data_IF_289354533531
#
_entry.id   IF_289354533531
#
_cell.length_a   1.000
_cell.length_b   1.000
_cell.length_c   1.000
_cell.angle_alpha   90.00
_cell.angle_beta   90.00
_cell.angle_gamma   90.00
#
_symmetry.space_group_name_H-M   'P 1'
#
loop_
_entity.id
_entity.type
_entity.pdbx_description
1 polymer ?
#
# COMPACT_ATOMS: atom_id res chain seq x y z
N UNK A 1 -11.09 -3.84 28.63
CA UNK A 1 -9.82 -4.27 27.99
C UNK A 1 -9.67 -4.45 26.12
N UNK A 2 -10.71 -4.71 25.72
CA UNK A 2 -11.14 -5.41 24.26
C UNK A 2 -11.70 -4.19 23.07
N UNK A 3 -11.88 -2.78 23.76
CA UNK A 3 -12.83 -2.19 22.95
C UNK A 3 -12.59 -1.43 21.83
N UNK A 4 -11.34 -1.11 21.82
CA UNK A 4 -10.67 0.39 21.03
C UNK A 4 -9.66 -0.02 20.09
N UNK A 5 -9.00 -0.99 20.00
CA UNK A 5 -8.47 -1.88 19.07
C UNK A 5 -9.28 -2.04 17.84
N UNK A 6 -10.39 -2.96 18.42
CA UNK A 6 -11.77 -3.03 16.97
C UNK A 6 -12.01 -1.53 16.37
N UNK A 7 -12.02 -0.66 17.41
CA UNK A 7 -12.61 0.65 16.54
C UNK A 7 -11.82 1.21 15.83
N UNK A 8 -10.77 1.04 15.55
CA UNK A 8 -9.98 1.44 14.45
C UNK A 8 -9.09 0.62 13.22
N UNK A 9 -9.68 -0.85 13.89
CA UNK A 9 -9.50 -1.78 12.83
C UNK A 9 -10.95 -1.83 12.19
N UNK A 10 -12.20 -1.29 12.73
CA UNK A 10 -13.42 -1.38 11.92
C UNK A 10 -13.28 0.07 11.40
N UNK A 11 -12.71 1.22 11.81
CA UNK A 11 -12.80 2.45 10.67
C UNK A 11 -11.71 2.38 9.61
N UNK A 12 -10.75 1.41 9.67
CA UNK A 12 -9.83 1.07 8.25
C UNK A 12 -11.12 -0.19 7.60
N UNK A 13 -11.12 -0.87 8.08
CA UNK A 13 -12.24 -2.18 7.19
C UNK A 13 -13.41 -1.09 6.85
N UNK A 14 -13.83 -0.27 7.14
CA UNK A 14 -14.98 0.60 6.62
C UNK A 14 -14.50 1.36 5.67
N UNK A 15 -12.78 1.96 5.71
CA UNK A 15 -13.05 2.62 4.41
C UNK A 15 -12.33 1.74 3.55
N UNK A 16 -11.64 0.21 3.47
CA UNK A 16 -11.32 -0.43 2.97
C UNK A 16 -12.56 -1.36 2.29
N UNK A 17 -13.76 -1.28 3.06
CA UNK A 17 -15.13 -1.78 2.75
C UNK A 17 -16.00 -1.07 1.41
N UNK A 18 -15.82 0.78 1.93
CA UNK A 18 -16.08 1.46 0.81
C UNK A 18 -14.82 1.65 -0.05
N UNK A 19 -13.57 1.58 0.17
CA UNK A 19 -12.74 1.34 -1.33
C UNK A 19 -13.44 0.31 -2.42
N UNK A 20 -13.53 -1.13 -1.84
CA UNK A 20 -13.96 -2.18 -2.23
C UNK A 20 -15.53 -1.73 -3.15
N UNK A 21 -16.55 -0.94 -2.37
CA UNK A 21 -17.55 -0.96 -2.74
C UNK A 21 -17.74 -0.22 -4.30
N UNK A 22 -16.91 1.18 -3.92
CA UNK A 22 -16.72 2.26 -4.69
C UNK A 22 -15.83 1.56 -5.87
N UNK A 23 -14.97 0.42 -5.78
CA UNK A 23 -14.37 -0.28 -7.19
C UNK A 23 -15.69 -0.85 -7.54
N UNK A 24 -16.10 -1.51 -7.59
CA UNK A 24 -17.41 -2.43 -7.67
C UNK A 24 -18.11 -1.67 -8.57
N UNK A 25 -18.80 -0.60 -8.10
CA UNK A 25 -20.00 0.35 -8.76
C UNK A 25 -19.70 0.98 -9.64
N UNK A 26 -18.23 1.79 -9.79
CA UNK A 26 -17.32 1.83 -10.78
C UNK A 26 -16.92 1.20 -12.17
N UNK A 27 -17.12 0.04 -12.14
CA UNK A 27 -17.25 -1.02 -13.05
C UNK A 27 -18.56 -1.73 -13.05
N UNK A 28 -19.36 -1.07 -13.71
CA UNK A 28 -20.71 -0.89 -14.22
C UNK A 28 -20.90 -2.36 -14.90
N UNK A 29 -21.23 -3.48 -13.74
CA UNK A 29 -22.32 -4.55 -14.63
C UNK A 29 -23.60 -3.98 -15.08
N UNK A 30 -23.58 -4.28 -16.08
CA UNK A 30 -25.10 -4.18 -16.97
C UNK A 30 -25.63 -5.68 -16.85
N UNK A 31 -26.72 -5.83 -16.60
CA UNK A 31 -27.68 -6.50 -15.99
C UNK A 31 -27.28 -8.06 -16.81
N UNK A 32 -26.81 -8.82 -15.97
CA UNK A 32 -26.66 -10.41 -16.27
C UNK A 32 -27.20 -11.28 -15.34
N UNK A 33 -28.42 -11.78 -15.21
CA UNK A 33 -28.53 -12.37 -14.42
C UNK A 33 -27.60 -14.14 -15.07
N UNK A 34 -26.82 -14.37 -13.24
CA UNK A 34 -26.18 -15.68 -13.25
C UNK A 34 -25.35 -15.12 -12.16
N UNK A 35 -25.75 -16.13 -11.63
CA UNK A 35 -25.51 -16.11 -9.64
C UNK A 35 -23.92 -17.36 -9.41
N UNK A 36 -23.23 -16.89 -10.51
CA UNK A 36 -21.98 -18.01 -10.59
C UNK A 36 -20.98 -17.41 -10.46
N UNK A 37 -20.45 -16.24 -10.58
CA UNK A 37 -19.14 -15.09 -10.53
C UNK A 37 -18.81 -14.85 -9.70
N UNK A 38 -19.16 -14.30 -8.43
CA UNK A 38 -18.82 -13.75 -7.37
C UNK A 38 -17.68 -15.24 -6.28
N UNK A 39 -18.11 -16.06 -6.87
CA UNK A 39 -17.45 -17.16 -5.45
C UNK A 39 -16.09 -17.68 -5.64
N UNK A 40 -15.19 -16.51 -5.72
CA UNK A 40 -13.51 -16.85 -6.23
C UNK A 40 -12.85 -15.67 -5.67
N UNK A 41 -13.15 -14.75 -4.74
CA UNK A 41 -12.25 -14.40 -3.88
C UNK A 41 -13.30 -13.67 -2.51
N UNK A 42 -12.45 -14.80 -1.63
CA UNK A 42 -13.52 -14.93 0.22
C UNK A 42 -14.35 -15.62 0.01
N UNK A 43 -13.83 -16.90 1.09
CA UNK A 43 -15.52 -18.07 1.12
C UNK A 43 -16.31 -17.46 1.48
N UNK A 44 -17.69 -17.62 0.84
CA UNK A 44 -18.85 -17.11 1.03
C UNK A 44 -18.94 -17.44 2.51
N UNK A 45 -18.49 -18.51 3.34
CA UNK A 45 -18.87 -18.26 4.98
C UNK A 45 -18.79 -17.45 5.48
N UNK A 46 -17.30 -16.60 5.18
CA UNK A 46 -16.67 -15.56 6.25
C UNK A 46 -17.77 -14.16 6.22
N UNK A 47 -18.25 -13.98 4.68
CA UNK A 47 -19.03 -12.58 4.69
C UNK A 47 -20.61 -13.44 5.30
N UNK A 48 -21.50 -14.29 4.96
CA UNK A 48 -22.37 -15.03 5.80
C UNK A 48 -22.21 -15.05 7.48
N UNK A 49 -20.61 -15.51 8.19
CA UNK A 49 -21.01 -15.54 9.36
C UNK A 49 -20.39 -13.85 10.09
N UNK A 50 -19.94 -12.66 8.81
CA UNK A 50 -19.81 -11.31 9.55
C UNK A 50 -21.23 -10.56 9.92
N UNK A 51 -22.27 -11.05 8.68
CA UNK A 51 -23.49 -10.48 8.83
C UNK A 51 -24.46 -10.93 9.55
N UNK A 52 -23.96 -12.58 10.36
CA UNK A 52 -24.54 -13.32 11.53
C UNK A 52 -24.59 -12.60 13.07
N UNK A 53 -23.44 -11.97 12.92
CA UNK A 53 -22.76 -12.04 14.41
C UNK A 53 -22.96 -10.77 15.21
N UNK A 54 -23.35 -9.48 13.82
CA UNK A 54 -23.84 -8.56 14.39
C UNK A 54 -25.05 -8.35 13.94
N UNK A 55 -25.77 -7.65 15.18
CA UNK A 55 -27.55 -7.66 15.06
C UNK A 55 -27.91 -6.18 14.09
N UNK A 56 -27.67 -6.14 13.03
CA UNK A 56 -28.11 -4.50 11.75
C UNK A 56 -28.93 -5.89 11.30
N UNK A 57 -30.54 -5.95 11.35
CA UNK A 57 -31.16 -5.90 10.02
C UNK A 57 -31.17 -4.86 9.47
N UNK A 58 -30.71 -4.83 8.15
CA UNK A 58 -30.57 -3.91 6.90
C UNK A 58 -32.30 -4.69 6.71
N UNK A 59 -33.22 -3.52 6.80
CA UNK A 59 -34.75 -3.62 6.64
C UNK A 59 -34.38 -2.93 5.25
N UNK A 60 -34.81 -3.52 4.41
CA UNK A 60 -35.43 -3.01 3.14
C UNK A 60 -34.09 -2.32 1.99
N UNK A 61 -34.13 -2.99 0.97
CA UNK A 61 -33.51 -2.38 -0.58
C UNK A 61 -33.84 -1.21 -0.36
N UNK A 62 -33.05 -0.05 0.07
CA UNK A 62 -32.65 1.34 -0.95
C UNK A 62 -32.12 1.20 -2.37
N UNK A 63 -33.04 2.03 -3.26
CA UNK A 63 -32.27 2.29 -4.39
C UNK A 63 -31.51 3.26 -4.11
N UNK A 64 -30.62 3.86 -4.75
CA UNK A 64 -30.18 5.38 -4.57
C UNK A 64 -30.01 5.88 -5.75
N UNK A 65 -30.75 7.31 -6.00
CA UNK A 65 -30.84 7.85 -7.15
C UNK A 65 -29.54 8.17 -7.88
N UNK A 66 -28.71 8.52 -7.23
CA UNK A 66 -27.34 9.07 -7.65
C UNK A 66 -26.19 9.40 -6.47
N UNK A 67 -24.72 9.00 -7.42
CA UNK A 67 -23.93 8.57 -6.51
C UNK A 67 -23.09 9.65 -5.41
N UNK A 68 -23.88 11.49 -5.49
CA UNK A 68 -24.20 12.11 -4.07
C UNK A 68 -24.52 11.73 -3.49
N UNK A 69 -26.01 11.03 -3.65
CA UNK A 69 -26.45 10.96 -2.47
C UNK A 69 -26.49 9.82 -2.00
N UNK A 70 -25.35 8.41 -2.18
CA UNK A 70 -24.91 7.75 -1.57
C UNK A 70 -23.72 7.59 -0.75
N UNK A 71 -22.85 8.68 -1.07
CA UNK A 71 -21.72 9.21 -0.53
C UNK A 71 -22.52 10.05 0.49
N UNK A 72 -22.74 11.13 0.66
CA UNK A 72 -23.53 12.20 1.63
C UNK A 72 -24.27 11.45 2.70
N UNK A 73 -25.17 10.41 2.65
CA UNK A 73 -25.42 9.20 3.51
C UNK A 73 -24.49 8.16 3.88
N UNK A 74 -23.59 8.20 3.17
CA UNK A 74 -22.80 6.86 4.29
C UNK A 74 -21.97 8.32 4.98
N UNK A 75 -21.66 9.62 4.95
CA UNK A 75 -20.61 10.81 5.46
C UNK A 75 -21.47 10.87 6.69
N UNK A 76 -22.92 10.74 6.67
CA UNK A 76 -23.90 11.29 8.15
C UNK A 76 -24.16 10.07 9.00
N UNK A 77 -23.46 8.73 8.65
CA UNK A 77 -23.58 7.64 8.97
C UNK A 77 -22.30 7.63 9.99
N UNK A 78 -21.28 8.40 9.72
CA UNK A 78 -19.97 8.32 10.55
C UNK A 78 -19.49 9.17 11.19
N UNK A 79 -20.51 10.47 11.83
CA UNK A 79 -20.11 11.08 12.75
C UNK A 79 -18.83 11.91 12.50
N UNK A 80 -18.61 11.80 11.23
CA UNK A 80 -16.79 12.71 10.78
C UNK A 80 -17.19 14.24 10.48
N UNK A 81 -16.54 15.46 11.03
CA UNK A 81 -16.85 16.69 10.96
C UNK A 81 -16.57 17.15 9.26
N UNK A 82 -17.70 17.98 9.75
CA UNK A 82 -17.82 18.59 7.91
C UNK A 82 -16.42 19.01 7.24
N UNK A 83 -15.36 19.70 7.65
CA UNK A 83 -14.66 19.99 7.14
C UNK A 83 -13.76 18.40 6.91
N UNK A 84 -13.59 17.33 7.49
CA UNK A 84 -13.47 16.25 7.27
C UNK A 84 -13.86 15.49 6.17
N UNK A 85 -15.20 15.94 5.79
CA UNK A 85 -15.94 15.22 4.69
C UNK A 85 -15.81 15.88 3.69
N UNK A 86 -15.46 17.18 4.05
CA UNK A 86 -15.24 17.93 2.47
C UNK A 86 -13.44 17.59 1.87
N UNK A 87 -12.59 17.42 2.87
CA UNK A 87 -11.17 17.22 2.67
C UNK A 87 -11.11 16.08 1.63
N UNK A 88 -11.81 14.80 2.54
CA UNK A 88 -12.20 13.44 1.71
C UNK A 88 -12.82 13.98 0.43
N UNK A 89 -14.36 14.37 0.57
CA UNK A 89 -14.94 14.63 -0.98
C UNK A 89 -14.05 15.39 -2.08
N UNK A 90 -13.07 16.00 -1.58
CA UNK A 90 -11.87 16.84 -2.68
C UNK A 90 -10.82 16.25 -2.85
N UNK A 91 -10.04 15.22 -2.42
CA UNK A 91 -9.19 14.11 -2.18
C UNK A 91 -9.52 13.28 -3.59
N UNK A 92 -11.22 12.81 -3.08
CA UNK A 92 -11.77 11.63 -3.78
C UNK A 92 -11.72 12.32 -5.24
N UNK A 93 -12.12 13.82 -5.41
CA UNK A 93 -12.39 14.18 -6.68
C UNK A 93 -11.45 14.46 -7.47
N UNK A 94 -10.29 14.45 -6.74
CA UNK A 94 -9.38 14.55 -7.73
C UNK A 94 -8.60 13.44 -7.91
N UNK A 95 -8.89 12.37 -7.43
CA UNK A 95 -8.28 11.12 -7.85
C UNK A 95 -9.28 10.33 -8.81
N UNK A 96 -10.86 11.06 -8.66
CA UNK A 96 -11.84 10.49 -9.92
C UNK A 96 -11.38 11.50 -10.94
N UNK A 97 -10.84 12.26 -11.00
CA UNK A 97 -10.17 13.13 -12.18
C UNK A 97 -8.93 12.86 -12.67
N UNK A 98 -8.20 12.35 -11.80
CA UNK A 98 -7.10 11.17 -12.15
C UNK A 98 -7.28 10.42 -12.89
N UNK A 99 -8.53 9.42 -12.51
CA UNK A 99 -8.89 8.06 -12.70
C UNK A 99 -9.53 8.33 -14.37
N UNK A 100 -10.52 8.88 -14.34
CA UNK A 100 -11.48 9.29 -15.26
C UNK A 100 -10.25 10.10 -16.27
N UNK A 101 -9.14 11.32 -16.30
CA UNK A 101 -8.11 11.26 -16.99
C UNK A 101 -7.52 10.30 -17.87
N UNK A 102 -6.96 9.19 -16.99
CA UNK A 102 -6.24 8.03 -17.23
C UNK A 102 -7.07 7.61 -18.41
N UNK A 103 -8.51 7.16 -18.02
CA UNK A 103 -9.46 6.54 -18.88
C UNK A 103 -9.52 7.02 -20.28
N UNK A 104 -9.37 8.50 -20.24
CA UNK A 104 -9.77 9.20 -21.32
C UNK A 104 -8.60 9.41 -22.47
N UNK A 105 -7.27 8.82 -21.74
CA UNK A 105 -6.10 8.31 -22.85
C UNK A 105 -6.47 7.21 -23.52
N UNK A 106 -7.39 6.28 -23.47
CA UNK A 106 -7.96 5.16 -23.43
C UNK A 106 -8.87 5.12 -24.75
N UNK A 107 -8.92 5.21 -26.13
CA UNK A 107 -9.06 4.94 -27.11
C UNK A 107 -9.00 3.64 -27.09
N UNK A 108 -8.94 2.79 -25.81
CA UNK A 108 -8.93 1.12 -26.26
C UNK A 108 -10.49 0.58 -25.52
N UNK A 109 -11.64 0.89 -25.54
CA UNK A 109 -12.45 0.62 -24.60
C UNK A 109 -13.35 0.31 -25.71
N UNK A 110 -13.52 0.39 -26.97
CA UNK A 110 -14.19 0.25 -28.07
C UNK A 110 -13.81 -1.04 -28.57
N UNK A 111 -12.51 -1.26 -29.07
CA UNK A 111 -11.56 -2.24 -29.28
C UNK A 111 -11.83 -3.23 -28.61
N UNK A 112 -11.51 -3.27 -27.05
CA UNK A 112 -11.85 -4.33 -26.08
C UNK A 112 -13.35 -5.20 -25.92
N UNK A 113 -13.93 -3.99 -26.20
CA UNK A 113 -15.27 -4.99 -25.94
C UNK A 113 -15.31 -5.78 -27.31
N UNK A 114 -15.01 -5.18 -28.59
CA UNK A 114 -15.07 -6.48 -29.83
C UNK A 114 -14.24 -7.53 -29.81
N UNK A 115 -13.27 -7.64 -28.57
CA UNK A 115 -12.10 -8.63 -28.62
C UNK A 115 -12.68 -9.86 -27.64
N UNK A 116 -13.67 -9.87 -26.47
CA UNK A 116 -14.36 -10.32 -25.48
C UNK A 116 -15.28 -11.10 -26.15
N UNK A 117 -16.08 -10.31 -26.97
CA UNK A 117 -17.24 -10.37 -27.65
C UNK A 117 -16.93 -12.16 -28.45
N UNK A 118 -15.93 -11.69 -29.03
CA UNK A 118 -15.02 -12.32 -30.16
C UNK A 118 -14.59 -13.47 -29.54
N UNK A 119 -14.45 -13.89 -27.94
CA UNK A 119 -13.49 -14.75 -27.44
C UNK A 119 -14.22 -15.98 -27.41
N UNK A 120 -15.66 -15.57 -27.31
CA UNK A 120 -16.80 -17.05 -27.40
C UNK A 120 -17.02 -17.55 -28.74
N UNK A 121 -16.90 -16.99 -28.98
CA UNK A 121 -17.27 -17.64 -30.41
C UNK A 121 -15.94 -18.62 -31.29
N UNK A 122 -14.63 -18.29 -30.86
CA UNK A 122 -13.77 -18.76 -31.30
C UNK A 122 -13.77 -20.56 -30.77
N UNK A 123 -13.19 -21.55 -31.73
CA UNK A 123 -12.85 -22.43 -31.97
C UNK A 123 -12.34 -23.08 -30.41
N UNK A 124 -12.79 -24.70 -29.85
CA UNK A 124 -12.50 -25.17 -28.53
C UNK A 124 -10.95 -24.78 -27.93
N UNK A 125 -10.06 -25.27 -29.51
CA UNK A 125 -8.31 -24.81 -29.20
C UNK A 125 -7.60 -23.93 -29.65
N UNK A 126 -9.01 -22.46 -29.63
CA UNK A 126 -8.39 -21.05 -29.58
C UNK A 126 -8.95 -20.70 -28.04
N UNK A 127 -9.82 -21.25 -27.62
CA UNK A 127 -10.38 -20.51 -26.60
C UNK A 127 -9.53 -20.53 -25.07
N UNK A 128 -8.90 -21.06 -25.30
CA UNK A 128 -7.69 -21.78 -24.07
C UNK A 128 -6.42 -20.93 -24.26
N UNK A 129 -6.41 -19.89 -24.76
CA UNK A 129 -4.96 -18.72 -25.21
C UNK A 129 -5.03 -17.70 -24.39
N UNK A 130 -4.56 -17.23 -23.64
CA UNK A 130 -4.06 -15.98 -23.04
C UNK A 130 -3.75 -15.09 -24.48
N UNK A 131 -4.63 -13.90 -24.46
CA UNK A 131 -4.05 -13.10 -25.79
C UNK A 131 -3.79 -11.53 -25.31
N UNK A 132 -2.92 -10.80 -26.23
CA UNK A 132 -2.39 -9.62 -25.94
C UNK A 132 -2.44 -8.99 -27.06
N UNK A 133 -2.75 -7.48 -27.40
CA UNK A 133 -3.02 -6.79 -28.62
C UNK A 133 -1.32 -6.60 -28.72
N UNK A 134 -1.20 -6.62 -29.88
CA UNK A 134 0.10 -5.33 -30.30
C UNK A 134 -0.17 -4.64 -31.36
N UNK A 135 -0.08 -3.15 -29.74
CA UNK A 135 -0.31 -2.07 -29.98
C UNK A 135 0.89 -1.41 -31.22
N UNK A 136 -0.07 -0.27 -31.81
CA UNK A 136 0.50 0.86 -32.57
C UNK A 136 1.21 0.17 -33.98
N UNK A 137 0.61 -1.08 -34.13
CA UNK A 137 1.35 -2.12 -35.22
C UNK A 137 1.07 -1.31 -36.90
N UNK A 138 1.63 -1.21 -37.88
CA UNK A 138 1.46 0.05 -38.91
C UNK A 138 0.32 -0.90 -39.40
N UNK A 139 -0.98 -0.15 -39.92
CA UNK A 139 -1.97 -1.16 -41.10
C UNK A 139 -1.45 -1.34 -42.67
N UNK A 140 -0.26 -0.68 -42.66
CA UNK A 140 0.10 -1.14 -44.05
C UNK A 140 0.96 -2.26 -44.12
N UNK A 141 1.38 -2.59 -43.14
CA UNK A 141 2.35 -4.09 -42.54
C UNK A 141 1.71 -5.21 -42.42
N UNK A 142 0.05 -4.73 -42.50
CA UNK A 142 -0.83 -5.69 -42.06
C UNK A 142 -0.97 -7.35 -43.28
N UNK A 143 -0.67 -8.43 -42.82
CA UNK A 143 -1.26 -9.53 -43.91
C UNK A 143 -2.66 -9.01 -44.27
N UNK A 144 -2.39 -9.15 -45.69
CA UNK A 144 -3.65 -9.27 -46.40
C UNK A 144 -5.48 -9.81 -45.60
N UNK A 145 -6.19 -8.98 -45.41
CA UNK A 145 -7.41 -9.17 -44.51
C UNK A 145 -7.34 -9.34 -42.74
N UNK A 146 -6.14 -9.06 -42.37
CA UNK A 146 -6.06 -8.69 -40.73
C UNK A 146 -5.98 -7.31 -40.59
N UNK A 147 -6.95 -6.88 -39.53
CA UNK A 147 -7.06 -6.10 -38.89
C UNK A 147 -6.06 -5.49 -37.41
N UNK A 148 -5.84 -6.73 -36.82
CA UNK A 148 -5.13 -6.48 -35.49
C UNK A 148 -4.09 -7.95 -35.08
N UNK A 149 -3.38 -7.08 -34.90
CA UNK A 149 -2.20 -8.40 -34.17
C UNK A 149 -2.57 -8.73 -32.57
N UNK A 150 -2.26 -9.93 -32.24
CA UNK A 150 -2.29 -10.61 -30.92
C UNK A 150 -1.34 -11.36 -30.57
N UNK A 151 -0.60 -11.22 -29.46
CA UNK A 151 0.77 -12.40 -29.01
C UNK A 151 -0.68 -13.25 -28.27
N UNK A 152 -0.74 -14.76 -28.40
CA UNK A 152 -1.78 -15.77 -27.89
C UNK A 152 -0.35 -16.72 -27.64
N UNK A 153 -0.46 -17.39 -26.24
CA UNK A 153 -0.02 -18.28 -25.48
C UNK A 153 -1.13 -19.57 -25.15
N UNK A 154 -1.09 -20.53 -25.07
CA UNK A 154 -2.14 -21.52 -24.64
C UNK A 154 -1.76 -21.69 -22.99
N UNK A 155 -2.45 -22.23 -22.16
CA UNK A 155 -2.63 -21.96 -21.04
C UNK A 155 -1.78 -23.55 -20.33
N UNK A 156 -2.10 -24.06 -21.75
CA UNK A 156 -1.71 -26.13 -21.58
C UNK A 156 -1.13 -26.08 -22.62
N UNK A 157 0.60 -26.16 -22.55
CA UNK A 157 1.71 -26.56 -23.53
C UNK A 157 2.52 -25.16 -23.85
N UNK A 158 3.60 -25.70 -24.28
CA UNK A 158 4.24 -24.39 -24.43
C UNK A 158 4.84 -23.20 -26.04
N UNK A 159 3.82 -24.01 -26.96
CA UNK A 159 3.64 -23.01 -27.99
C UNK A 159 2.73 -21.46 -27.85
N UNK A 160 3.35 -20.68 -28.38
CA UNK A 160 3.39 -19.42 -27.98
C UNK A 160 2.90 -18.76 -29.57
N UNK A 161 2.10 -18.05 -29.96
CA UNK A 161 1.99 -17.32 -31.40
C UNK A 161 1.73 -16.22 -31.46
N UNK A 162 2.19 -15.44 -32.72
CA UNK A 162 1.05 -13.92 -33.24
C UNK A 162 0.05 -14.37 -33.71
N UNK A 163 -1.08 -14.15 -33.43
CA UNK A 163 -2.09 -14.31 -34.18
C UNK A 163 -2.58 -13.06 -35.18
N UNK A 164 -3.72 -13.04 -36.12
CA UNK A 164 -3.93 -11.61 -36.86
C UNK A 164 -5.43 -12.32 -36.70
N UNK A 165 -6.21 -10.95 -36.21
CA UNK A 165 -7.46 -10.67 -36.40
C UNK A 165 -8.34 -10.72 -37.58
N UNK A 166 -8.79 -11.32 -38.11
CA UNK A 166 -9.06 -10.91 -39.61
C UNK A 166 -10.42 -9.73 -39.68
N UNK A 167 -10.99 -9.19 -40.52
CA UNK A 167 -12.07 -8.37 -41.22
C UNK A 167 -13.63 -9.26 -40.42
N UNK A 168 -13.35 -10.18 -40.37
CA UNK A 168 -14.25 -11.07 -40.11
C UNK A 168 -14.68 -11.75 -39.16
N UNK A 169 -13.51 -11.43 -38.31
CA UNK A 169 -13.52 -11.68 -36.67
C UNK A 169 -12.75 -13.27 -36.37
N UNK A 170 -12.43 -13.57 -37.49
CA UNK A 170 -11.71 -14.85 -37.17
C UNK A 170 -10.15 -14.71 -36.77
N UNK A 171 -9.53 -15.43 -36.00
CA UNK A 171 -8.00 -15.50 -35.65
C UNK A 171 -7.48 -16.65 -36.53
N UNK A 172 -6.04 -16.36 -36.76
CA UNK A 172 -4.97 -17.40 -37.58
C UNK A 172 -3.86 -16.92 -36.97
N UNK A 173 -3.24 -18.49 -36.49
CA UNK A 173 -1.61 -18.30 -35.93
C UNK A 173 -0.55 -17.37 -37.47
N UNK A 174 0.13 -16.64 -37.18
CA UNK A 174 0.79 -16.07 -38.38
C UNK A 174 2.25 -16.85 -37.89
N UNK A 175 2.75 -16.29 -36.85
CA UNK A 175 3.78 -16.84 -36.61
C UNK A 175 4.51 -17.76 -35.48
N UNK A 176 5.55 -18.54 -35.09
CA UNK A 176 5.28 -19.11 -33.99
C UNK A 176 6.44 -17.94 -33.15
N UNK A 177 6.22 -17.95 -31.87
CA UNK A 177 7.08 -16.93 -31.11
C UNK A 177 8.61 -18.30 -30.96
N UNK A 178 9.84 -17.91 -30.78
CA UNK A 178 11.29 -18.49 -30.59
C UNK A 178 10.90 -19.00 -29.44
N UNK A 179 11.39 -20.30 -29.25
CA UNK A 179 11.26 -20.69 -28.15
C UNK A 179 12.50 -20.83 -26.69
N UNK A 180 13.38 -19.88 -27.03
CA UNK A 180 13.96 -19.23 -26.37
C UNK A 180 13.82 -18.24 -25.59
N UNK A 181 12.67 -17.44 -26.11
CA UNK A 181 12.10 -16.38 -25.32
C UNK A 181 11.00 -16.96 -24.24
N UNK A 182 11.29 -16.05 -22.73
CA UNK A 182 10.90 -16.13 -21.58
C UNK A 182 9.63 -15.75 -21.70
N UNK A 183 8.52 -15.97 -22.08
CA UNK A 183 7.18 -15.22 -21.91
C UNK A 183 6.27 -15.66 -21.11
N UNK A 184 5.81 -15.14 -20.18
CA UNK A 184 4.79 -15.54 -19.22
C UNK A 184 3.62 -14.98 -19.46
N UNK A 185 2.54 -15.68 -20.19
CA UNK A 185 1.46 -15.29 -20.90
C UNK A 185 0.74 -14.64 -19.68
N UNK A 186 0.11 -15.66 -18.68
CA UNK A 186 -0.39 -15.11 -17.40
C UNK A 186 0.05 -13.87 -16.78
N UNK A 187 1.22 -13.07 -16.92
CA UNK A 187 1.63 -12.05 -15.84
C UNK A 187 2.29 -11.14 -17.39
N UNK A 188 1.44 -11.26 -18.30
CA UNK A 188 1.86 -10.32 -19.83
C UNK A 188 1.81 -8.68 -19.31
N UNK A 189 2.38 -7.84 -19.48
CA UNK A 189 2.50 -6.73 -19.27
C UNK A 189 2.31 -5.75 -20.50
N UNK A 190 2.60 -5.92 -21.38
CA UNK A 190 2.23 -5.10 -22.81
C UNK A 190 2.91 -5.12 -23.93
N UNK A 191 2.46 -5.66 -25.29
CA UNK A 191 3.01 -5.31 -26.49
C UNK A 191 2.54 -4.43 -27.43
N UNK A 192 4.03 -4.10 -28.42
CA UNK A 192 4.02 -2.75 -29.07
C UNK A 192 4.62 -2.81 -30.53
N UNK A 193 4.42 -2.28 -31.30
CA UNK A 193 5.11 -1.93 -32.64
C UNK A 193 6.11 -0.54 -32.52
N UNK A 194 7.13 -0.70 -32.72
CA UNK A 194 8.49 0.14 -32.84
C UNK A 194 9.96 0.37 -33.23
N UNK A 195 9.63 0.80 -34.31
CA UNK A 195 10.75 1.21 -34.83
C UNK A 195 11.39 -0.16 -36.12
N UNK A 196 10.08 -0.73 -36.54
CA UNK A 196 10.34 -1.88 -37.15
C UNK A 196 10.17 -3.11 -36.46
N UNK A 197 10.41 -3.23 -35.41
CA UNK A 197 9.97 -4.55 -34.20
C UNK A 197 8.91 -4.68 -33.54
N UNK A 198 8.57 -5.53 -33.35
CA UNK A 198 7.39 -5.70 -32.51
C UNK A 198 8.47 -6.38 -30.89
N UNK A 199 7.70 -5.44 -30.12
CA UNK A 199 8.05 -5.72 -28.31
C UNK A 199 7.52 -6.73 -27.81
N UNK A 200 7.71 -7.35 -27.23
CA UNK A 200 6.99 -8.32 -26.51
C UNK A 200 7.10 -8.47 -24.89
N UNK A 201 6.57 -8.35 -23.85
CA UNK A 201 6.72 -7.86 -22.56
C UNK A 201 6.04 -9.24 -21.64
N UNK A 202 6.63 -9.43 -20.80
CA UNK A 202 6.05 -10.03 -19.73
C UNK A 202 7.01 -10.25 -18.03
N UNK A 203 6.15 -9.88 -16.84
CA UNK A 203 7.02 -10.09 -15.54
C UNK A 203 7.37 -11.43 -15.07
N UNK A 204 8.37 -11.72 -14.89
CA UNK A 204 8.97 -13.35 -14.60
C UNK A 204 8.05 -13.58 -13.39
N UNK A 205 7.78 -15.00 -13.31
CA UNK A 205 7.34 -15.87 -11.96
C UNK A 205 8.37 -14.98 -10.78
N UNK A 206 7.44 -15.12 -9.64
CA UNK A 206 8.13 -14.63 -8.16
C UNK A 206 9.11 -13.64 -8.34
N UNK A 207 9.18 -12.99 -9.71
CA UNK A 207 10.18 -11.52 -9.58
C UNK A 207 9.21 -10.18 -10.19
N UNK A 208 9.94 -8.80 -10.13
CA UNK A 208 9.35 -7.78 -10.31
C UNK A 208 9.95 -7.82 -11.46
N UNK A 209 10.78 -8.16 -12.50
CA UNK A 209 11.80 -8.46 -13.33
C UNK A 209 10.83 -8.59 -14.60
N UNK A 210 10.61 -7.49 -14.89
CA UNK A 210 10.04 -7.21 -16.76
C UNK A 210 10.76 -7.49 -17.60
N UNK A 211 11.01 -9.08 -18.62
CA UNK A 211 11.31 -9.33 -19.45
C UNK A 211 10.87 -8.77 -20.78
N UNK A 212 10.97 -7.72 -22.14
CA UNK A 212 10.86 -7.31 -22.91
C UNK A 212 11.57 -8.16 -24.45
N UNK A 213 11.18 -8.78 -25.23
CA UNK A 213 11.90 -9.64 -26.09
C UNK A 213 11.36 -8.49 -27.16
N UNK A 214 12.73 -8.38 -28.31
CA UNK A 214 12.62 -7.37 -29.42
C UNK A 214 12.85 -8.48 -30.36
N UNK A 215 11.55 -8.30 -31.08
CA UNK A 215 11.18 -9.24 -32.20
C UNK A 215 11.35 -8.42 -33.80
N UNK A 216 12.28 -9.14 -34.64
CA UNK A 216 12.11 -8.93 -36.06
C UNK A 216 11.32 -9.91 -36.52
N UNK A 217 10.57 -9.30 -37.58
CA UNK A 217 9.44 -10.49 -38.17
C UNK A 217 8.99 -10.34 -39.63
N UNK A 218 8.92 -11.31 -40.01
CA UNK A 218 9.14 -11.13 -41.75
C UNK A 218 7.43 -12.58 -42.02
N UNK A 219 6.48 -11.54 -42.11
CA UNK A 219 4.87 -12.01 -42.03
C UNK A 219 4.74 -12.63 -43.77
N UNK A 220 5.64 -12.44 -44.49
CA UNK A 220 5.79 -13.37 -45.79
C UNK A 220 5.97 -14.71 -45.50
N UNK A 221 6.80 -15.01 -44.84
CA UNK A 221 7.58 -16.39 -44.18
C UNK A 221 7.05 -16.95 -42.72
N UNK A 222 5.92 -16.01 -42.68
CA UNK A 222 5.21 -16.56 -40.81
C UNK A 222 6.07 -16.76 -40.22
N UNK A 223 7.08 -16.02 -39.99
CA UNK A 223 8.43 -15.80 -38.87
C UNK A 223 8.49 -14.87 -38.25
N UNK A 224 8.86 -14.91 -37.20
CA UNK A 224 9.08 -13.98 -35.91
C UNK A 224 10.46 -14.47 -35.54
N UNK A 225 11.67 -13.56 -35.34
CA UNK A 225 13.02 -14.16 -34.98
C UNK A 225 12.83 -13.04 -33.44
N UNK A 226 13.84 -13.35 -32.51
CA UNK A 226 14.12 -13.05 -31.74
C UNK A 226 15.29 -12.50 -31.57
N UNK A 227 15.30 -11.09 -31.39
CA UNK A 227 16.78 -10.20 -32.01
C UNK A 227 17.30 -9.91 -30.97
N UNK A 228 16.80 -9.30 -29.80
CA UNK A 228 17.53 -8.74 -28.83
C UNK A 228 16.38 -8.90 -27.13
N UNK A 229 16.48 -8.87 -26.24
CA UNK A 229 16.19 -8.81 -24.87
C UNK A 229 16.50 -8.07 -24.11
N UNK A 230 15.16 -6.92 -23.52
CA UNK A 230 15.93 -5.94 -22.58
C UNK A 230 15.13 -6.77 -20.84
N UNK A 231 15.79 -6.59 -19.99
CA UNK A 231 15.29 -6.73 -18.57
C UNK A 231 15.32 -5.59 -17.94
N UNK A 232 14.23 -5.18 -17.00
CA UNK A 232 13.71 -4.17 -15.76
C UNK A 232 13.39 -4.43 -14.98
N UNK A 233 13.67 -4.37 -13.63
CA UNK A 233 13.60 -4.39 -12.52
C UNK A 233 13.40 -3.23 -11.58
N UNK A 234 11.95 -3.26 -11.62
CA UNK A 234 10.90 -2.04 -10.86
C UNK A 234 11.60 -1.83 -9.65
N UNK A 235 11.30 -2.88 -9.28
CA UNK A 235 11.61 -3.21 -7.68
C UNK A 235 13.39 -2.89 -6.87
N UNK A 236 14.35 -3.22 -7.92
CA UNK A 236 15.49 -2.76 -7.79
C UNK A 236 15.73 -1.51 -8.17
N UNK A 237 15.14 -0.82 -8.60
CA UNK A 237 15.03 0.50 -8.52
C UNK A 237 14.69 1.42 -7.85
N UNK A 238 13.68 0.82 -7.55
CA UNK A 238 13.19 1.65 -6.48
C UNK A 238 13.62 1.53 -5.05
N UNK A 239 14.86 0.44 -4.76
CA UNK A 239 15.30 -0.16 -3.28
C UNK A 239 16.35 1.40 -3.67
N UNK A 240 16.91 1.15 -4.99
CA UNK A 240 18.01 2.27 -5.17
C UNK A 240 17.76 3.19 -4.60
N UNK A 241 16.64 4.20 -4.78
CA UNK A 241 15.86 5.36 -4.66
C UNK A 241 16.11 5.24 -3.43
N UNK A 242 15.37 4.47 -2.74
CA UNK A 242 14.92 4.72 -1.42
C UNK A 242 16.26 5.25 -0.51
N UNK A 243 17.06 3.78 -0.83
CA UNK A 243 18.50 3.96 -0.38
C UNK A 243 18.95 5.00 -0.57
N UNK A 244 18.98 5.88 -1.62
CA UNK A 244 19.34 7.00 -1.62
C UNK A 244 19.08 8.09 -0.96
N UNK A 245 17.56 8.23 -1.10
CA UNK A 245 16.74 8.90 -0.10
C UNK A 245 16.99 8.77 1.35
N UNK A 246 17.21 8.01 1.90
CA UNK A 246 17.80 7.65 3.09
C UNK A 246 18.73 7.95 3.39
N UNK A 247 20.13 8.38 2.57
CA UNK A 247 21.48 8.63 2.64
C UNK A 247 21.35 10.13 2.44
N UNK A 248 20.53 10.71 1.61
CA UNK A 248 19.89 12.35 1.68
C UNK A 248 19.18 12.97 3.02
N UNK A 249 18.87 11.81 4.06
CA UNK A 249 17.61 12.46 4.72
C UNK A 249 16.75 12.73 3.95
N UNK A 250 16.11 12.25 3.29
CA UNK A 250 14.31 12.30 2.94
C UNK A 250 13.76 11.15 3.21
N UNK A 251 13.40 10.96 4.58
CA UNK A 251 13.11 9.82 4.93
C UNK A 251 11.70 9.10 4.34
N UNK A 252 10.89 10.43 4.49
CA UNK A 252 9.45 10.14 3.57
C UNK A 252 9.40 9.56 2.25
N UNK A 253 10.13 10.53 1.61
CA UNK A 253 10.42 10.05 0.11
C UNK A 253 11.08 8.59 0.15
N UNK A 254 12.02 8.22 0.85
CA UNK A 254 12.36 6.85 1.08
C UNK A 254 11.77 6.21 1.25
N UNK A 255 10.92 6.00 2.17
CA UNK A 255 9.37 5.17 2.61
C UNK A 255 8.51 4.93 1.48
N UNK A 256 8.37 6.22 0.61
CA UNK A 256 7.43 6.20 -0.68
C UNK A 256 7.95 5.08 -1.61
N UNK A 257 9.20 5.14 -1.73
CA UNK A 257 9.97 3.98 -2.57
C UNK A 257 10.51 2.86 -2.52
N UNK A 258 10.48 2.25 -0.71
CA UNK A 258 10.32 1.05 -0.32
C UNK A 258 8.86 0.62 -0.27
N UNK A 259 7.88 1.32 -0.14
CA UNK A 259 6.53 0.68 -0.33
C UNK A 259 6.18 0.76 -2.06
N UNK A 260 6.81 0.59 -2.85
CA UNK A 260 6.98 0.20 -4.15
C UNK A 260 7.66 -0.81 -4.81
N UNK A 261 8.11 -1.42 -3.93
CA UNK A 261 8.63 -2.23 -4.06
C UNK A 261 7.94 -3.84 -4.03
N UNK A 262 8.09 -4.43 -5.24
CA UNK A 262 7.06 -5.57 -4.90
C UNK A 262 7.66 -6.75 -4.57
N UNK A 263 7.44 -7.49 -4.24
CA UNK A 263 8.07 -9.60 -3.29
C UNK A 263 9.12 -8.98 -2.47
N UNK A 264 8.65 -7.74 -1.66
CA UNK A 264 10.24 -7.16 -0.82
C UNK A 264 11.02 -8.19 -0.24
N UNK A 265 10.60 -9.31 0.46
CA UNK A 265 11.09 -10.16 0.91
C UNK A 265 12.33 -10.96 0.06
N UNK A 266 12.10 -10.61 -1.36
CA UNK A 266 13.14 -11.29 -2.57
C UNK A 266 13.74 -10.45 -2.81
N UNK A 267 13.84 -9.19 -2.40
CA UNK A 267 15.10 -7.69 -2.30
C UNK A 267 15.70 -7.36 -2.01
N UNK A 268 15.08 -7.16 -0.57
CA UNK A 268 16.18 -6.69 0.64
C UNK A 268 15.39 -7.18 2.03
N UNK A 269 16.42 -7.37 2.17
CA UNK A 269 16.67 -7.48 4.16
C UNK A 269 15.37 -6.34 4.76
N UNK A 270 14.53 -6.72 4.88
CA UNK A 270 13.45 -5.38 5.01
C UNK A 270 13.61 -4.87 6.92
N UNK A 271 14.31 -5.47 7.65
CA UNK A 271 14.34 -5.21 9.03
C UNK A 271 15.94 -4.42 8.54
N UNK A 272 16.83 -4.70 8.01
CA UNK A 272 17.97 -3.94 7.65
C UNK A 272 17.77 -2.65 7.59
N UNK A 273 16.93 -2.58 6.36
CA UNK A 273 16.52 -1.85 5.70
C UNK A 273 15.59 -0.46 6.26
N UNK A 274 14.48 -0.59 7.44
CA UNK A 274 14.05 -0.28 8.56
C UNK A 274 14.91 0.64 9.41
N UNK A 275 15.76 -0.63 9.82
CA UNK A 275 16.81 -0.24 11.00
C UNK A 275 17.70 0.91 10.05
N UNK A 276 18.16 1.19 9.06
CA UNK A 276 18.99 2.02 8.59
C UNK A 276 18.14 3.57 8.33
N UNK A 277 16.95 2.80 8.14
CA UNK A 277 15.93 4.31 7.50
C UNK A 277 15.34 5.22 9.03
N UNK A 278 15.49 4.18 10.19
CA UNK A 278 15.32 5.22 11.80
C UNK A 278 16.82 5.35 12.20
N UNK A 279 17.89 4.52 11.64
CA UNK A 279 19.33 5.00 12.59
C UNK A 279 19.76 6.38 11.65
N UNK A 280 18.77 6.94 10.10
CA UNK A 280 18.63 7.98 9.85
C UNK A 280 17.92 9.19 10.21
N UNK A 281 16.65 8.49 10.47
CA UNK A 281 15.69 9.54 11.15
C UNK A 281 16.03 10.41 12.16
N UNK A 282 16.72 9.67 13.31
CA UNK A 282 17.34 10.14 14.39
C UNK A 282 18.26 11.34 14.60
N UNK A 283 18.92 10.96 13.28
CA UNK A 283 19.36 12.52 12.93
C UNK A 283 18.65 13.84 12.72
N UNK A 284 17.91 13.62 11.67
CA UNK A 284 16.85 14.43 11.56
C UNK A 284 15.84 15.03 12.43
N UNK A 285 15.72 14.02 13.41
CA UNK A 285 14.62 14.37 14.05
C UNK A 285 15.61 15.49 15.36
N UNK A 286 16.76 14.95 15.42
CA UNK A 286 17.46 16.39 16.39
C UNK A 286 17.64 17.72 15.64
N UNK A 287 17.80 18.08 14.53
CA UNK A 287 17.59 18.96 13.68
C UNK A 287 16.30 19.53 13.88
N UNK A 288 15.26 19.00 13.94
CA UNK A 288 13.75 19.44 13.73
C UNK A 288 13.26 19.84 15.30
N UNK A 289 13.72 19.12 16.22
CA UNK A 289 13.68 19.37 17.42
C UNK A 289 13.96 20.68 17.92
N UNK A 290 15.36 21.09 17.36
CA UNK A 290 16.20 22.57 17.53
C UNK A 290 15.16 23.12 16.86
N UNK A 291 14.81 23.08 15.65
CA UNK A 291 14.03 24.20 15.01
C UNK A 291 12.79 24.14 15.37
N UNK A 292 11.98 23.45 16.71
CA UNK A 292 10.43 23.26 16.80
C UNK A 292 9.74 22.51 16.03
N UNK A 293 9.97 22.01 14.96
CA UNK A 293 9.55 21.48 13.99
C UNK A 293 8.68 20.17 14.40
N UNK A 294 7.57 20.15 15.44
CA UNK A 294 6.89 18.95 16.07
C UNK A 294 6.39 18.07 14.78
N UNK A 295 5.07 18.71 14.38
CA UNK A 295 4.52 18.27 13.34
C UNK A 295 5.28 17.28 12.00
N UNK A 296 6.54 17.90 11.58
CA UNK A 296 7.42 17.22 10.85
C UNK A 296 8.14 16.16 11.19
N UNK A 297 8.14 16.27 12.84
CA UNK A 297 9.16 15.18 13.14
C UNK A 297 7.61 13.93 13.66
N UNK A 298 6.72 14.93 13.91
CA UNK A 298 5.80 13.35 13.69
C UNK A 298 5.54 12.75 12.92
N UNK A 299 4.81 13.89 11.58
CA UNK A 299 4.82 12.82 9.79
C UNK A 299 5.80 12.06 9.93
N UNK A 300 7.40 12.14 9.47
CA UNK A 300 8.37 11.14 9.70
C UNK A 300 8.09 9.92 10.59
N UNK A 301 8.34 10.04 11.58
CA UNK A 301 7.96 8.86 12.88
C UNK A 301 7.04 8.20 12.31
N UNK A 302 5.51 8.87 11.91
CA UNK A 302 4.52 8.02 11.34
C UNK A 302 4.47 7.27 10.27
N UNK A 303 5.10 8.38 8.99
CA UNK A 303 5.47 7.01 8.04
C UNK A 303 6.25 5.98 8.37
N UNK A 304 7.68 6.49 9.23
CA UNK A 304 8.11 5.00 9.31
C UNK A 304 7.66 3.98 9.84
N UNK A 305 6.78 4.60 11.47
CA UNK A 305 6.17 2.90 12.15
C UNK A 305 4.82 2.52 11.25
N UNK A 306 4.39 3.53 10.66
CA UNK A 306 3.10 2.70 9.91
C UNK A 306 3.88 2.01 8.47
N UNK A 307 5.11 2.16 8.19
CA UNK A 307 5.77 1.36 6.98
C UNK A 307 5.34 -0.53 7.24
N UNK A 308 4.92 -0.83 6.40
CA UNK A 308 4.91 -2.68 6.73
C UNK A 308 6.33 -2.97 7.01
N UNK A 309 7.58 -3.04 7.26
CA UNK A 309 8.70 -3.18 7.68
C UNK A 309 9.18 -2.97 8.99
N UNK A 310 8.28 -2.41 10.11
CA UNK A 310 8.59 -1.74 10.93
C UNK A 310 7.65 -2.35 12.34
N UNK A 311 6.88 -3.38 11.81
CA UNK A 311 6.36 -4.70 12.88
C UNK A 311 6.89 -5.06 13.62
N UNK A 312 7.90 -5.63 13.37
CA UNK A 312 9.00 -6.30 14.35
C UNK A 312 9.43 -5.31 15.99
N UNK A 313 9.65 -4.33 15.77
CA UNK A 313 9.87 -3.45 16.38
C UNK A 313 8.70 -2.77 17.28
N UNK A 314 7.40 -2.43 16.85
CA UNK A 314 6.05 -2.28 17.14
C UNK A 314 5.84 -3.49 18.26
N UNK A 315 6.26 -4.94 18.01
CA UNK A 315 5.80 -5.92 18.67
C UNK A 315 6.84 -6.45 19.82
N UNK A 316 7.51 -5.11 19.84
CA UNK A 316 8.52 -5.11 21.47
C UNK A 316 7.38 -5.38 22.74
N UNK A 317 7.27 -6.21 23.68
CA UNK A 317 6.43 -6.17 24.72
C UNK A 317 6.96 -5.74 26.27
N UNK A 318 8.54 -6.28 26.11
CA UNK A 318 9.36 -6.41 27.35
C UNK A 318 11.04 -5.95 27.11
N UNK A 319 11.34 -5.22 28.31
CA UNK A 319 12.58 -5.10 28.11
C UNK A 319 13.78 -5.94 28.32
N UNK A 320 13.36 -7.72 28.05
CA UNK A 320 14.01 -8.80 27.46
C UNK A 320 13.29 -8.97 25.77
N UNK A 321 12.72 -8.90 25.94
CA UNK A 321 12.76 -8.80 24.38
C UNK A 321 13.25 -7.99 23.40
N UNK A 322 13.22 -6.64 23.83
CA UNK A 322 14.42 -5.54 23.40
C UNK A 322 15.86 -6.33 23.57
N UNK A 323 16.09 -6.22 24.59
CA UNK A 323 17.53 -6.50 24.62
C UNK A 323 17.63 -7.48 23.66
N UNK A 324 17.01 -8.90 23.54
CA UNK A 324 16.96 -10.15 22.76
C UNK A 324 17.20 -9.88 21.38
N UNK A 325 16.55 -8.80 20.77
CA UNK A 325 16.16 -8.51 19.71
C UNK A 325 17.88 -7.73 19.22
N UNK A 326 17.80 -6.95 19.99
CA UNK A 326 19.19 -5.68 19.58
C UNK A 326 20.70 -6.76 19.67
N UNK A 327 20.69 -7.71 20.58
CA UNK A 327 21.76 -8.66 21.10
C UNK A 327 21.80 -9.94 20.32
N UNK A 328 20.86 -10.24 19.30
CA UNK A 328 20.88 -10.95 18.72
C UNK A 328 21.30 -10.88 17.22
N UNK A 329 20.68 -9.60 16.66
CA UNK A 329 20.95 -8.88 15.76
C UNK A 329 22.35 -7.85 15.75
N UNK A 330 23.19 -7.23 14.47
CA UNK A 330 24.36 -6.33 14.60
C UNK A 330 23.88 -5.54 13.65
N UNK A 331 22.41 -4.65 14.63
CA UNK A 331 22.02 -3.26 14.36
C UNK A 331 22.77 -2.05 14.40
N UNK A 332 22.90 -1.62 13.25
CA UNK A 332 23.34 -0.03 13.36
C UNK A 332 23.23 0.73 14.14
N UNK A 333 21.92 0.47 14.39
CA UNK A 333 20.81 1.23 15.28
C UNK A 333 21.17 0.51 17.14
N UNK A 334 21.37 1.32 18.03
CA UNK A 334 21.22 0.99 19.00
C UNK A 334 20.85 0.91 19.82
N UNK A 335 19.89 -0.04 21.15
CA UNK A 335 18.56 -0.36 21.99
C UNK A 335 18.42 1.38 22.54
N UNK A 336 19.76 1.86 22.87
CA UNK A 336 19.34 3.09 23.07
C UNK A 336 18.85 4.21 22.30
N UNK A 337 19.15 4.32 21.05
CA UNK A 337 18.55 5.26 19.82
C UNK A 337 17.28 5.06 19.64
N UNK A 338 16.59 3.25 19.17
CA UNK A 338 15.82 3.18 19.19
C UNK A 338 15.10 3.59 20.48
N UNK A 339 14.81 3.65 21.63
CA UNK A 339 13.81 4.24 23.02
C UNK A 339 14.05 5.67 22.89
N UNK A 340 15.54 6.63 22.20
CA UNK A 340 15.22 8.17 22.45
C UNK A 340 14.50 7.86 21.23
N UNK A 341 14.63 7.32 20.05
CA UNK A 341 13.54 7.69 18.81
C UNK A 341 12.16 8.06 19.40
N UNK A 342 11.74 6.86 20.02
CA UNK A 342 10.04 6.16 20.65
C UNK A 342 9.87 7.44 21.28
N UNK A 343 10.80 7.88 22.50
CA UNK A 343 10.76 9.32 23.47
C UNK A 343 10.67 10.54 22.64
N UNK A 344 11.45 11.09 21.82
CA UNK A 344 10.99 12.19 20.62
C UNK A 344 9.89 11.71 19.98
N UNK A 345 9.51 10.71 19.42
CA UNK A 345 7.79 10.46 18.86
C UNK A 345 6.75 10.60 19.93
N UNK A 346 6.88 10.13 20.98
CA UNK A 346 6.05 10.67 22.06
C UNK A 346 5.67 11.96 22.55
N UNK A 347 7.25 12.85 22.40
CA UNK A 347 7.36 14.03 22.57
C UNK A 347 6.41 15.19 21.81
N UNK A 348 7.27 14.73 20.42
CA UNK A 348 6.70 15.36 19.23
C UNK A 348 5.07 15.41 19.23
N UNK A 349 4.33 14.34 19.30
CA UNK A 349 3.13 13.91 19.06
C UNK A 349 2.22 14.96 20.33
N UNK A 350 2.76 15.05 21.61
CA UNK A 350 2.46 16.20 22.71
C UNK A 350 2.57 17.33 22.12
N UNK A 351 3.42 17.98 21.69
CA UNK A 351 3.89 18.97 20.81
C UNK A 351 2.47 19.29 20.04
N UNK A 352 2.65 18.65 18.64
CA UNK A 352 1.42 18.34 17.87
C UNK A 352 0.21 18.27 18.25
N UNK A 353 -0.36 18.34 19.78
CA UNK A 353 -1.87 17.95 20.39
C UNK A 353 -2.24 16.59 19.89
N UNK A 354 -1.72 15.61 19.78
CA UNK A 354 -1.86 14.41 19.01
C UNK A 354 -1.87 13.44 20.39
N UNK A 355 -2.68 13.85 21.03
CA UNK A 355 -2.41 13.32 22.84
C UNK A 355 -2.74 12.04 22.46
N UNK A 356 -3.64 11.42 21.95
CA UNK A 356 -4.26 10.12 22.11
C UNK A 356 -2.85 9.14 21.23
N UNK A 357 -2.13 9.41 20.19
CA UNK A 357 -1.21 8.80 20.12
C UNK A 357 -0.30 8.81 20.83
N UNK A 358 0.05 9.87 21.35
CA UNK A 358 1.23 10.05 22.05
C UNK A 358 1.12 9.27 23.23
N UNK A 359 -0.39 9.09 23.81
CA UNK A 359 -0.36 7.85 25.08
C UNK A 359 -0.21 6.45 24.25
N UNK A 360 -0.47 6.28 23.23
CA UNK A 360 0.07 5.05 22.69
C UNK A 360 1.18 4.70 22.40
N UNK A 361 2.03 5.12 22.16
CA UNK A 361 3.88 5.97 22.05
C UNK A 361 4.44 5.28 23.19
N UNK A 362 3.95 6.80 24.32
CA UNK A 362 4.31 6.69 25.37
C UNK A 362 4.06 5.36 26.44
N UNK A 363 2.95 4.48 26.32
CA UNK A 363 2.81 3.33 27.01
C UNK A 363 3.67 2.29 26.42
N UNK A 364 3.90 2.26 25.17
CA UNK A 364 4.83 1.26 24.63
C UNK A 364 6.48 1.46 25.48
N UNK A 365 6.58 2.62 25.52
CA UNK A 365 7.77 3.44 26.15
C UNK A 365 8.20 2.77 27.91
N UNK A 366 7.05 2.78 28.37
CA UNK A 366 6.92 2.18 29.84
C UNK A 366 6.73 0.42 29.85
N UNK A 367 6.58 0.17 28.98
CA UNK A 367 6.49 -1.30 28.88
C UNK A 367 8.54 -1.62 28.82
N UNK A 368 8.83 -1.41 27.64
CA UNK A 368 10.42 -1.71 27.03
C UNK A 368 10.99 -0.43 28.46
N UNK A 369 10.59 0.05 28.90
CA UNK A 369 11.80 0.78 29.46
C UNK A 369 10.77 1.22 30.81
N UNK A 370 10.32 0.50 31.80
CA UNK A 370 9.54 0.65 33.16
C UNK A 370 10.15 1.60 34.37
N UNK A 371 11.69 2.12 33.26
CA UNK A 371 12.23 3.04 34.64
C UNK A 371 12.38 4.40 33.78
N UNK A 372 11.62 4.89 32.74
CA UNK A 372 11.92 5.93 31.96
C UNK A 372 10.84 6.81 32.42
N UNK A 373 11.70 8.08 33.30
CA UNK A 373 10.40 8.78 34.25
C UNK A 373 10.15 9.86 32.81
N UNK A 374 10.48 10.19 31.76
CA UNK A 374 10.20 10.75 30.53
C UNK A 374 9.44 10.47 30.16
N UNK A 375 9.00 8.62 29.69
CA UNK A 375 7.72 8.12 29.31
C UNK A 375 6.08 8.29 30.13
N UNK A 376 6.86 8.37 31.57
CA UNK A 376 5.69 8.95 32.55
C UNK A 376 5.32 9.90 32.65
N UNK A 377 6.42 11.19 32.19
CA UNK A 377 6.14 12.85 32.46
C UNK A 377 5.37 12.54 31.05
N UNK A 378 5.69 12.51 29.87
CA UNK A 378 4.84 12.67 28.75
C UNK A 378 3.55 12.35 28.91
N UNK A 379 3.50 10.93 29.30
CA UNK A 379 1.73 9.68 29.58
C UNK A 379 1.01 10.88 30.22
N UNK A 380 1.32 11.13 31.40
CA UNK A 380 0.87 12.38 32.43
C UNK A 380 0.57 14.01 31.72
N UNK A 381 1.27 14.11 31.18
CA UNK A 381 0.95 15.42 30.11
C UNK A 381 0.07 15.11 29.03
N UNK A 382 0.07 13.64 28.42
CA UNK A 382 -1.53 13.71 27.06
C UNK A 382 -1.76 13.27 27.69
N UNK A 383 -2.43 12.99 29.38
CA UNK A 383 -3.76 12.49 29.58
C UNK A 383 -3.99 13.50 30.37
N UNK A 384 -3.48 14.54 30.73
CA UNK A 384 -3.96 15.73 31.31
C UNK A 384 -4.31 16.92 30.13
N UNK A 385 -4.01 16.76 28.94
CA UNK A 385 -4.93 17.26 28.22
C UNK A 385 -6.35 16.50 27.10
N UNK A 386 -5.94 15.98 27.49
CA UNK A 386 -7.95 14.76 27.50
C UNK A 386 -8.93 15.03 28.73
N UNK A 387 -7.82 15.85 29.57
CA UNK A 387 -9.04 15.65 31.03
C UNK A 387 -9.08 14.52 31.90
N UNK A 388 -8.07 13.67 31.36
CA UNK A 388 -8.16 12.25 32.22
C UNK A 388 -7.09 12.37 33.29
N UNK A 389 -8.15 13.47 34.40
CA UNK A 389 -7.22 13.45 35.82
C UNK A 389 -6.48 12.14 36.60
N UNK A 390 -7.62 11.47 36.54
CA UNK A 390 -7.06 10.36 37.47
C UNK A 390 -5.75 9.54 36.59
N UNK A 391 -6.15 9.28 35.42
CA UNK A 391 -4.33 9.06 34.58
C UNK A 391 -3.40 9.01 34.73
N UNK A 392 -3.80 10.49 34.42
CA UNK A 392 -2.55 12.16 34.19
C UNK A 392 -1.98 11.57 35.84
N UNK A 393 -2.48 11.73 36.98
CA UNK A 393 -2.17 11.91 38.30
C UNK A 393 -1.60 10.64 38.61
N UNK A 394 -1.84 9.52 37.98
CA UNK A 394 -1.15 7.63 38.22
C UNK A 394 -0.05 8.62 37.89
N UNK A 395 0.10 8.51 36.04
CA UNK A 395 1.47 8.92 35.80
C UNK A 395 2.37 9.77 36.38
N UNK A 396 1.75 11.07 36.87
CA UNK A 396 2.52 11.45 37.45
C UNK A 396 3.27 11.08 38.59
N UNK A 397 2.65 10.30 39.57
CA UNK A 397 3.16 9.84 40.81
C UNK A 397 4.63 8.70 40.51
N UNK A 398 3.84 7.91 39.42
CA UNK A 398 5.13 7.07 38.51
C UNK A 398 6.11 7.27 38.11
N UNK A 399 5.96 8.82 38.00
CA UNK A 399 7.13 10.33 37.56
C UNK A 399 7.93 10.53 38.74
N UNK A 400 7.25 10.81 40.01
CA UNK A 400 8.35 11.36 40.95
C UNK A 400 8.59 10.15 41.85
N UNK A 401 7.91 9.08 42.11
CA UNK A 401 8.70 7.80 42.32
C UNK A 401 9.87 7.08 41.71
N UNK A 402 10.07 7.01 40.39
CA UNK A 402 11.23 6.80 39.44
C UNK A 402 12.06 8.31 39.85
N UNK A 403 11.86 9.22 39.64
CA UNK A 403 12.78 10.44 39.87
C UNK A 403 13.71 10.11 41.35
N UNK A 404 12.93 9.91 42.20
CA UNK A 404 12.77 10.15 43.76
C UNK A 404 13.74 8.84 44.14
N UNK A 405 13.39 7.23 43.70
CA UNK A 405 14.49 6.51 43.37
C UNK A 405 15.82 6.70 42.72
N UNK A 406 15.80 6.90 41.35
CA UNK A 406 16.95 6.97 40.44
C UNK A 406 17.77 8.32 40.68
N UNK A 407 17.61 9.27 41.69
CA UNK A 407 17.81 10.31 41.47
C UNK A 407 18.33 11.45 40.69
N UNK A 408 17.67 11.21 39.90
CA UNK A 408 17.92 11.95 38.46
C UNK A 408 17.52 13.76 38.80
N UNK A 409 18.19 14.52 37.91
CA UNK A 409 17.94 15.89 38.47
C UNK A 409 16.84 16.39 37.61
N UNK A 410 15.84 17.08 37.92
CA UNK A 410 14.83 17.89 37.43
C UNK A 410 14.66 19.18 37.25
N UNK A 411 14.04 19.55 36.39
CA UNK A 411 13.90 21.46 36.53
C UNK A 411 12.61 21.18 37.66
N UNK A 412 12.92 22.45 38.08
CA UNK A 412 11.80 23.06 39.33
C UNK A 412 10.78 23.39 38.90
N UNK A 413 10.91 23.90 37.34
CA UNK A 413 9.43 24.07 37.17
C UNK A 413 8.68 22.84 36.47
N UNK A 414 9.29 21.75 36.27
CA UNK A 414 8.56 20.70 35.88
C UNK A 414 7.65 20.46 37.10
N UNK A 415 8.51 20.03 38.16
CA UNK A 415 7.84 19.62 39.66
C UNK A 415 6.98 20.43 39.79
N UNK A 416 7.14 21.59 39.72
CA UNK A 416 5.80 22.77 40.36
C UNK A 416 4.69 22.47 39.61
N UNK A 417 5.18 22.46 38.07
CA UNK A 417 3.84 21.82 37.60
C UNK A 417 3.09 20.56 37.48
N UNK A 418 3.96 19.78 37.48
CA UNK A 418 3.05 18.55 38.53
C UNK A 418 2.46 18.57 39.62
N UNK A 419 3.09 18.84 40.64
CA UNK A 419 2.14 19.05 42.14
C UNK A 419 1.73 19.89 42.11
N UNK A 420 1.11 20.80 40.94
CA UNK A 420 -0.29 21.88 40.85
C UNK A 420 -1.15 20.45 40.20
N UNK A 421 -0.94 19.84 39.24
CA UNK A 421 -1.67 18.95 38.48
C UNK A 421 -2.42 18.12 39.01
N UNK A 422 -1.65 17.37 40.41
CA UNK A 422 -1.73 16.18 41.11
C UNK A 422 -2.59 16.96 42.58
N UNK A 423 -3.04 18.08 42.20
CA UNK A 423 -3.94 18.84 43.39
C UNK A 423 -4.99 19.64 42.55
N UNK A 424 -5.08 19.40 41.69
CA UNK A 424 -6.78 19.54 40.82
C UNK A 424 -7.69 18.27 40.70
N UNK A 425 -8.85 19.21 41.36
CA UNK A 425 -9.73 17.84 41.26
C UNK A 425 -10.96 17.77 40.09
#
# INVERSE_FOLDING_TARGET
MLKNTTMKLLFYKKIFAIFLIVFCTACGAEQANDTEYITTMVSSDTILNILKTENTVVKDSVSFSSYADSVKTILSNLEVSEAQAQELSESMSEMIEKAQSLKKNNQNDEENRGFETFKQDLPKDLSNYLYMKVDSFPQSLLPKNTKLLYIGAATEGEEQYLFGLSNKGNLRKLAKLPADFMFNPSKKTESYYKDGKIFICSEQSYKATIICGIFGFDLSKNMLTLEDETASDFSVESIAKAQKAVEQGKIIEAVNFYEQVTYPHNYMQVETETIHLLKKAYSVLQRLEKEQKYDSATLILESIFEFWGTEFLLNIETPQQLYRLFKSNNFELSQREYIQILEKYGSSLLQSKKYIDAIEINKKLTQITPTSPLAYLQLGNAYYNLERLQDSQNAYKQYKEIIAKTGQKVDKKTLEQIEKRLNEK
#
